data_IF_388226924164
#
_entry.id   IF_388226924164
#
_cell.length_a   1.000
_cell.length_b   1.000
_cell.length_c   1.000
_cell.angle_alpha   90.00
_cell.angle_beta   90.00
_cell.angle_gamma   90.00
#
_symmetry.space_group_name_H-M   'P 1'
#
loop_
_entity.id
_entity.type
_entity.pdbx_description
1 polymer ?
#
# COMPACT_ATOMS: atom_id res chain seq x y z
N UNK A 1 30.54 -27.39 -1.54
CA UNK A 1 30.47 -25.89 -1.16
C UNK A 1 30.68 -24.64 -1.69
N UNK A 2 31.36 -24.54 -2.51
CA UNK A 2 32.10 -23.28 -3.23
C UNK A 2 30.97 -22.81 -4.46
N UNK A 3 30.38 -23.86 -4.94
CA UNK A 3 29.81 -23.26 -6.28
C UNK A 3 27.91 -22.68 -5.69
N UNK A 4 27.46 -23.03 -4.88
CA UNK A 4 26.39 -22.51 -3.71
C UNK A 4 26.57 -20.55 -3.48
N UNK A 5 27.85 -20.30 -3.45
CA UNK A 5 28.40 -18.83 -2.90
C UNK A 5 28.32 -17.97 -3.92
N UNK A 6 28.83 -18.66 -5.32
CA UNK A 6 28.54 -17.82 -6.55
C UNK A 6 26.56 -17.39 -7.08
N UNK A 7 26.05 -18.54 -6.91
CA UNK A 7 25.25 -18.54 -7.91
C UNK A 7 23.72 -17.39 -6.72
N UNK A 8 24.08 -16.98 -5.50
CA UNK A 8 23.42 -16.05 -4.68
C UNK A 8 23.94 -14.72 -5.43
N UNK A 9 24.53 -13.69 -5.54
CA UNK A 9 24.54 -12.20 -5.91
C UNK A 9 23.89 -12.45 -7.19
N UNK A 10 24.16 -13.46 -8.57
CA UNK A 10 23.22 -13.29 -9.38
C UNK A 10 21.81 -13.33 -9.34
N UNK A 11 21.86 -14.42 -8.94
CA UNK A 11 19.87 -14.33 -8.33
C UNK A 11 19.06 -13.25 -7.63
N UNK A 12 20.27 -12.67 -7.08
CA UNK A 12 19.98 -11.31 -6.73
C UNK A 12 19.82 -9.92 -7.74
N UNK A 13 20.62 -10.18 -8.78
CA UNK A 13 20.31 -9.65 -9.24
C UNK A 13 19.41 -8.88 -10.46
N UNK A 14 19.50 -10.73 -10.82
CA UNK A 14 18.39 -10.67 -11.45
C UNK A 14 16.83 -10.30 -10.77
N UNK A 15 16.56 -10.38 -9.34
CA UNK A 15 15.15 -9.75 -8.73
C UNK A 15 15.51 -8.57 -8.43
N UNK A 16 16.16 -7.86 -8.27
CA UNK A 16 16.60 -6.54 -8.24
C UNK A 16 15.80 -5.55 -9.94
N UNK A 17 16.42 -6.39 -10.89
CA UNK A 17 15.92 -5.98 -12.49
C UNK A 17 15.02 -6.34 -12.40
N UNK A 18 14.35 -7.70 -11.95
CA UNK A 18 12.63 -7.40 -12.33
C UNK A 18 11.78 -6.63 -11.48
N UNK A 19 12.01 -6.33 -9.98
CA UNK A 19 11.86 -5.35 -9.19
C UNK A 19 12.23 -3.98 -9.62
N UNK A 20 12.91 -3.36 -10.56
CA UNK A 20 13.04 -2.44 -11.02
C UNK A 20 12.07 -1.25 -11.27
N UNK A 21 11.10 -1.96 -12.50
CA UNK A 21 10.39 -1.04 -13.14
C UNK A 21 9.09 -0.48 -12.03
N UNK A 22 8.74 -1.46 -11.40
CA UNK A 22 7.41 -1.43 -10.28
C UNK A 22 8.20 -0.46 -9.25
N UNK A 23 9.69 -0.23 -8.86
CA UNK A 23 10.65 0.60 -7.77
C UNK A 23 10.48 1.66 -7.99
N UNK A 24 10.93 2.14 -9.62
CA UNK A 24 10.65 3.29 -10.31
C UNK A 24 8.77 3.92 -10.10
N UNK A 25 8.19 3.03 -10.48
CA UNK A 25 6.61 3.16 -10.56
C UNK A 25 6.08 4.12 -9.00
N UNK A 26 6.81 3.43 -8.10
CA UNK A 26 6.58 3.71 -6.51
C UNK A 26 7.25 4.54 -6.16
N UNK A 27 8.38 5.07 -6.96
CA UNK A 27 9.16 6.41 -6.32
C UNK A 27 8.34 7.71 -7.40
N UNK A 28 8.14 7.54 -8.79
CA UNK A 28 7.10 8.20 -9.15
C UNK A 28 5.89 8.54 -8.79
N UNK A 29 5.05 7.82 -8.22
CA UNK A 29 3.43 7.84 -7.71
C UNK A 29 3.72 8.36 -6.23
N UNK A 30 4.69 8.48 -5.78
CA UNK A 30 5.16 9.13 -4.55
C UNK A 30 5.37 10.33 -4.39
N UNK A 31 6.42 10.85 -5.30
CA UNK A 31 6.85 12.03 -5.55
C UNK A 31 5.48 12.83 -5.96
N UNK A 32 5.17 12.02 -6.85
CA UNK A 32 3.57 13.04 -7.17
C UNK A 32 3.04 13.32 -6.50
N UNK A 33 2.38 12.51 -5.64
CA UNK A 33 1.74 12.48 -4.76
C UNK A 33 1.54 13.52 -3.46
N UNK A 34 2.96 13.73 -3.39
CA UNK A 34 3.71 14.60 -2.28
C UNK A 34 3.66 16.16 -3.00
N UNK A 35 3.94 15.82 -4.34
CA UNK A 35 4.14 17.45 -5.10
C UNK A 35 2.91 18.40 -5.44
N UNK A 36 1.41 17.17 -5.55
CA UNK A 36 0.38 17.62 -5.90
C UNK A 36 -0.38 17.79 -4.11
N UNK A 37 0.41 17.31 -3.03
CA UNK A 37 -0.27 17.51 -2.12
C UNK A 37 -0.11 18.81 -1.61
N UNK A 38 1.37 19.25 -1.70
CA UNK A 38 1.64 20.15 -0.87
C UNK A 38 1.89 21.30 -1.75
N UNK A 39 2.16 21.36 -3.26
CA UNK A 39 1.55 22.36 -4.10
C UNK A 39 0.00 22.89 -4.42
N UNK A 40 -0.46 21.89 -4.62
CA UNK A 40 -1.98 22.30 -4.59
C UNK A 40 -2.92 22.41 -3.81
N UNK A 41 -2.83 21.71 -2.59
CA UNK A 41 -3.78 21.49 -1.55
C UNK A 41 -2.53 22.33 -0.20
N UNK A 42 -1.66 22.77 -0.40
CA UNK A 42 -0.60 23.68 0.59
C UNK A 42 -0.42 22.96 2.10
N UNK A 43 -0.64 21.70 1.84
CA UNK A 43 -0.52 20.42 2.86
C UNK A 43 1.21 20.24 3.54
N UNK A 44 1.33 21.11 4.70
CA UNK A 44 2.97 21.25 4.52
C UNK A 44 3.58 20.23 5.66
N UNK A 45 2.84 19.20 5.66
CA UNK A 45 2.99 17.45 6.32
C UNK A 45 2.26 16.47 5.47
N UNK A 46 1.93 16.56 4.18
CA UNK A 46 1.54 15.34 3.39
C UNK A 46 2.21 13.80 3.52
N UNK A 47 2.48 13.39 4.68
CA UNK A 47 2.93 12.30 4.68
C UNK A 47 2.32 11.06 4.22
N UNK A 48 1.11 10.78 4.16
CA UNK A 48 0.16 10.13 3.64
C UNK A 48 -0.07 10.26 2.29
N UNK A 49 0.02 11.12 1.63
CA UNK A 49 -0.05 10.56 -0.07
C UNK A 49 0.89 10.15 -0.33
N UNK A 50 1.84 9.92 -0.30
CA UNK A 50 3.40 9.16 -0.98
C UNK A 50 2.82 7.89 -0.54
N UNK A 51 2.60 8.07 0.82
CA UNK A 51 2.54 6.25 1.76
C UNK A 51 1.24 5.34 0.82
N UNK A 52 0.21 6.46 1.07
CA UNK A 52 -1.03 6.12 0.04
C UNK A 52 -0.83 5.65 -1.34
N UNK A 53 -0.04 6.62 -2.38
CA UNK A 53 0.26 6.38 -3.35
C UNK A 53 1.44 5.03 -3.76
N UNK A 54 2.27 4.67 -3.02
CA UNK A 54 2.76 3.00 -2.54
C UNK A 54 2.11 2.19 -2.69
N UNK A 55 1.34 1.77 -1.38
CA UNK A 55 0.11 1.09 -1.21
C UNK A 55 -0.52 0.66 -2.26
N UNK A 56 -1.44 1.31 -3.06
CA UNK A 56 -2.18 1.87 -4.41
C UNK A 56 -1.50 0.63 -5.43
N UNK A 57 -0.02 0.86 -5.50
CA UNK A 57 0.77 0.34 -6.58
C UNK A 57 1.11 -1.33 -6.46
N UNK A 58 1.18 -0.90 -5.27
CA UNK A 58 1.96 -2.45 -4.44
C UNK A 58 0.51 -4.15 -4.75
N UNK A 59 -1.26 -3.41 -5.51
CA UNK A 59 -1.81 -4.59 -5.66
C UNK A 59 -1.81 -5.09 -7.12
N UNK A 60 -1.91 -6.40 -6.90
CA UNK A 60 -2.06 -7.16 -8.42
C UNK A 60 -3.02 -7.24 -9.33
N UNK A 61 -2.22 -7.40 -10.69
CA UNK A 61 -2.91 -6.95 -11.64
C UNK A 61 -4.27 -7.25 -12.03
N UNK A 62 -5.37 -8.87 -11.77
CA UNK A 62 -6.53 -9.28 -11.77
C UNK A 62 -7.59 -8.00 -11.49
N UNK A 63 -7.18 -7.94 -9.94
CA UNK A 63 -8.40 -6.97 -9.52
C UNK A 63 -8.02 -5.28 -9.16
N UNK A 64 -7.11 -4.99 -10.21
CA UNK A 64 -6.29 -3.40 -9.50
C UNK A 64 -7.37 -2.52 -9.04
N UNK A 65 -8.23 -2.47 -9.84
CA UNK A 65 -8.71 -0.93 -9.32
C UNK A 65 -9.70 -0.98 -8.59
N UNK A 66 -10.10 -2.35 -7.97
CA UNK A 66 -11.03 -2.15 -6.27
C UNK A 66 -10.40 -2.57 -6.10
N UNK A 67 -9.58 -3.45 -5.86
CA UNK A 67 -8.43 -3.27 -4.57
C UNK A 67 -7.54 -2.41 -4.08
N UNK A 68 -7.11 -1.21 -5.05
CA UNK A 68 -6.81 0.16 -5.35
C UNK A 68 -7.78 0.90 -4.28
N UNK A 69 -9.18 0.64 -4.66
CA UNK A 69 -9.60 1.65 -3.76
C UNK A 69 -10.63 0.97 -2.60
N UNK A 70 -10.12 -0.22 -2.37
CA UNK A 70 -10.27 -0.95 -1.04
C UNK A 70 -9.50 -0.19 -0.39
N UNK A 71 -7.61 -0.29 -0.98
CA UNK A 71 -6.78 0.13 0.51
C UNK A 71 -6.92 1.94 0.88
N UNK A 72 -7.21 2.32 -0.14
CA UNK A 72 -7.86 3.88 -0.23
C UNK A 72 -8.37 4.02 0.80
N UNK A 73 -9.77 3.73 0.73
CA UNK A 73 -10.89 3.44 1.67
C UNK A 73 -10.39 3.52 2.94
N UNK A 74 -9.74 1.94 3.37
CA UNK A 74 -9.62 1.36 4.36
C UNK A 74 -7.97 2.46 5.03
N UNK A 75 -7.21 3.31 4.18
CA UNK A 75 -6.45 4.63 4.52
C UNK A 75 -7.06 5.26 5.22
N UNK A 76 -8.13 5.63 4.57
CA UNK A 76 -8.37 7.34 4.89
C UNK A 76 -9.27 6.82 5.96
N UNK A 77 -10.55 6.31 6.05
CA UNK A 77 -11.10 5.76 7.33
C UNK A 77 -10.42 5.66 8.81
N UNK A 78 -8.97 4.91 8.51
CA UNK A 78 -8.36 4.61 9.62
C UNK A 78 -7.69 5.82 10.16
N UNK A 79 -7.17 7.12 8.97
CA UNK A 79 -6.48 8.25 9.13
C UNK A 79 -7.38 8.85 10.26
N UNK A 80 -8.81 8.75 9.10
CA UNK A 80 -9.77 9.61 9.81
C UNK A 80 -9.74 9.33 11.16
N UNK A 81 -10.18 8.09 11.76
CA UNK A 81 -10.69 7.56 13.34
C UNK A 81 -9.46 8.18 14.21
N UNK A 82 -8.47 7.49 13.80
CA UNK A 82 -6.87 7.88 14.17
C UNK A 82 -6.74 9.31 14.73
N UNK A 83 -7.15 10.33 14.01
CA UNK A 83 -6.78 11.33 14.22
C UNK A 83 -7.99 11.93 15.02
N UNK A 84 -9.34 11.64 15.09
CA UNK A 84 -10.48 11.38 15.84
C UNK A 84 -10.52 11.75 17.26
N UNK A 85 -10.28 10.18 17.13
CA UNK A 85 -9.87 9.57 18.46
C UNK A 85 -8.28 10.20 19.67
N UNK A 86 -7.55 10.35 18.44
CA UNK A 86 -6.55 10.74 19.01
C UNK A 86 -6.89 12.42 19.46
N UNK A 87 -6.90 12.88 19.12
CA UNK A 87 -7.74 14.43 19.06
C UNK A 87 -8.13 14.47 20.32
N UNK A 88 -9.47 13.83 20.62
CA UNK A 88 -10.38 13.79 21.86
C UNK A 88 -9.53 13.56 23.31
N UNK A 89 -9.01 11.93 23.27
CA UNK A 89 -8.46 11.19 24.33
C UNK A 89 -7.17 11.18 24.68
N UNK A 90 -6.49 12.08 23.27
CA UNK A 90 -4.67 11.96 23.39
C UNK A 90 -3.86 11.16 23.04
N UNK A 91 -2.44 10.44 23.12
CA UNK A 91 -2.00 9.73 22.79
C UNK A 91 -1.09 8.95 24.09
N UNK A 92 -1.12 7.79 24.08
CA UNK A 92 -0.78 6.77 24.60
C UNK A 92 -1.14 5.36 24.80
N UNK A 93 -0.47 4.43 25.05
CA UNK A 93 -0.56 2.93 24.51
C UNK A 93 -1.95 2.40 24.74
N UNK A 94 -3.18 2.41 25.77
CA UNK A 94 -4.30 2.02 25.67
C UNK A 94 -4.66 2.72 24.71
N UNK A 95 -4.43 3.98 24.49
CA UNK A 95 -5.69 4.85 22.82
C UNK A 95 -5.22 4.36 22.22
N UNK A 96 -3.93 3.58 21.71
CA UNK A 96 -3.58 2.87 20.35
C UNK A 96 -4.56 1.79 20.46
N UNK A 97 -4.52 0.91 21.13
CA UNK A 97 -5.41 -0.03 21.52
C UNK A 97 -7.00 0.24 21.09
N UNK A 98 -7.54 1.27 21.72
CA UNK A 98 -8.66 1.68 21.04
C UNK A 98 -8.86 2.06 19.68
N UNK A 99 -7.99 3.20 19.36
CA UNK A 99 -7.78 3.30 17.96
C UNK A 99 -7.71 2.44 17.02
N UNK A 100 -7.20 1.30 17.22
CA UNK A 100 -7.10 -0.13 16.11
C UNK A 100 -8.42 -0.23 16.08
N UNK A 101 -9.02 -0.69 17.60
CA UNK A 101 -10.60 -1.55 17.69
C UNK A 101 -11.01 -0.81 16.76
N UNK A 102 -11.63 0.50 17.02
CA UNK A 102 -12.92 1.38 16.73
C UNK A 102 -12.49 1.64 15.30
N UNK A 103 -10.89 1.58 14.69
CA UNK A 103 -10.78 1.86 13.07
C UNK A 103 -10.99 0.88 12.44
N UNK A 104 -10.95 -1.08 12.59
CA UNK A 104 -10.87 -2.06 12.34
C UNK A 104 -12.32 -2.01 12.48
N UNK A 105 -13.29 -1.81 13.07
CA UNK A 105 -15.22 -1.80 13.36
C UNK A 105 -15.71 -0.94 12.18
N UNK A 106 -15.06 0.30 12.24
CA UNK A 106 -15.38 1.65 11.54
C UNK A 106 -15.17 0.94 9.79
N UNK A 107 -13.83 0.63 9.39
CA UNK A 107 -13.67 0.07 8.35
C UNK A 107 -14.33 -1.20 7.94
N UNK A 108 -14.79 -2.51 8.52
CA UNK A 108 -15.71 -3.46 8.52
C UNK A 108 -17.08 -2.72 8.41
N UNK A 109 -17.74 -1.99 8.80
CA UNK A 109 -18.68 -1.50 8.69
C UNK A 109 -19.04 -0.95 7.13
N UNK A 110 -18.28 -0.28 6.72
CA UNK A 110 -17.56 0.05 5.12
C UNK A 110 -17.32 -1.15 4.03
N UNK A 111 -16.70 -1.78 4.26
CA UNK A 111 -16.57 -3.22 3.47
C UNK A 111 -16.32 -4.19 4.45
N UNK A 112 -16.19 -5.54 4.10
CA UNK A 112 -16.45 -6.70 4.75
C UNK A 112 -14.61 -6.97 4.09
N UNK A 113 -13.70 -6.38 3.36
CA UNK A 113 -12.90 -6.97 3.03
C UNK A 113 -11.54 -6.76 4.39
N UNK A 114 -10.87 -8.07 4.28
CA UNK A 114 -10.18 -7.95 5.47
C UNK A 114 -8.75 -6.90 5.00
N UNK A 115 -8.56 -6.99 3.81
CA UNK A 115 -7.26 -5.76 3.18
C UNK A 115 -8.25 -4.28 3.96
N UNK A 116 -9.15 -4.21 3.67
CA UNK A 116 -9.79 -2.32 4.19
C UNK A 116 -9.26 -2.64 5.67
N UNK A 117 -9.83 -3.21 6.56
CA UNK A 117 -9.92 -3.50 7.87
C UNK A 117 -8.25 -3.28 8.50
N UNK A 118 -7.42 -4.37 7.78
CA UNK A 118 -5.81 -4.37 7.82
C UNK A 118 -5.43 -2.71 7.47
N UNK A 119 -5.36 -2.38 6.52
CA UNK A 119 -5.23 -0.71 6.00
C UNK A 119 -5.38 0.19 7.24
N UNK A 120 -7.06 0.06 7.70
CA UNK A 120 -7.47 1.19 8.28
C UNK A 120 -6.81 0.78 9.77
N UNK A 121 -6.90 -0.16 10.33
CA UNK A 121 -5.73 -0.13 11.25
C UNK A 121 -4.31 0.30 11.45
N UNK A 122 -3.62 -0.21 10.41
CA UNK A 122 -2.52 0.29 9.97
C UNK A 122 -2.33 2.05 9.91
N UNK A 123 -2.80 2.22 8.95
CA UNK A 123 -3.25 3.59 9.17
C UNK A 123 -3.66 4.86 10.99
N UNK A 124 -3.99 4.16 11.15
CA UNK A 124 -4.93 4.54 12.39
C UNK A 124 -3.65 4.45 13.51
N UNK A 125 -3.02 3.17 13.58
CA UNK A 125 -1.38 3.39 14.50
C UNK A 125 -0.61 4.33 13.73
N UNK A 126 -0.20 4.61 12.41
CA UNK A 126 0.50 5.39 12.30
C UNK A 126 -0.15 6.97 12.77
N UNK A 127 -1.14 7.37 12.78
CA UNK A 127 -1.72 8.46 13.19
C UNK A 127 -1.16 8.79 14.45
N UNK A 128 -1.85 7.15 15.38
CA UNK A 128 -1.93 7.29 16.84
C UNK A 128 -0.10 7.35 17.43
N UNK A 129 0.88 7.29 16.65
CA UNK A 129 1.98 7.42 17.06
C UNK A 129 3.08 8.02 16.76
N UNK A 130 2.58 8.53 15.53
CA UNK A 130 4.06 9.37 14.81
C UNK A 130 3.61 10.83 14.95
N UNK A 131 2.18 11.08 14.77
CA UNK A 131 1.73 12.84 14.26
C UNK A 131 1.07 13.63 16.22
N UNK A 132 1.14 14.18 16.37
CA UNK A 132 0.73 14.77 17.86
C UNK A 132 0.01 15.38 17.33
N UNK A 133 -1.30 15.06 18.21
CA UNK A 133 -2.42 15.64 18.11
C UNK A 133 -2.82 16.95 18.02
N UNK A 134 -3.56 17.33 16.78
CA UNK A 134 -3.89 18.31 16.72
C UNK A 134 -2.63 19.86 15.62
N UNK A 135 -1.87 18.70 15.06
CA UNK A 135 -1.05 19.39 13.98
C UNK A 135 -1.27 19.56 12.57
N UNK A 136 -2.51 18.68 12.39
CA UNK A 136 -3.25 18.74 10.64
C UNK A 136 -4.64 18.38 10.87
N UNK A 137 -5.87 18.93 10.81
CA UNK A 137 -7.00 18.42 10.79
C UNK A 137 -7.35 16.78 9.97
N UNK A 138 -7.92 16.06 10.76
CA UNK A 138 -8.47 14.89 10.13
C UNK A 138 -8.56 14.90 8.70
N UNK A 139 -9.46 15.84 8.28
CA UNK A 139 -9.58 16.34 6.78
C UNK A 139 -8.74 15.81 6.15
N UNK A 140 -7.59 17.07 6.22
CA UNK A 140 -6.59 17.42 5.15
C UNK A 140 -5.80 15.93 5.38
N UNK A 141 -5.68 14.94 6.33
CA UNK A 141 -4.91 13.78 6.30
C UNK A 141 -5.61 12.55 5.47
N UNK A 142 -6.94 12.57 5.43
CA UNK A 142 -7.65 11.78 4.28
C UNK A 142 -7.76 12.02 3.25
N UNK A 143 -7.82 13.69 3.02
CA UNK A 143 -7.38 13.88 1.59
C UNK A 143 -6.04 13.41 1.03
N UNK A 144 -5.12 14.04 1.81
CA UNK A 144 -3.84 13.28 1.66
C UNK A 144 -3.65 12.16 0.94
N UNK A 145 -4.53 11.01 2.03
CA UNK A 145 -5.00 9.90 1.36
C UNK A 145 -5.59 9.22 0.21
N UNK A 146 -5.96 9.99 -0.22
CA UNK A 146 -7.24 9.66 -1.33
C UNK A 146 -6.23 10.39 -2.44
N UNK A 147 -5.26 11.75 -2.49
CA UNK A 147 -4.84 11.85 -3.31
C UNK A 147 -3.88 11.01 -3.56
N UNK A 148 -3.23 10.29 -2.75
CA UNK A 148 -1.74 9.18 -3.15
C UNK A 148 -2.25 8.64 -3.69
N UNK A 149 -3.98 7.58 -3.12
CA UNK A 149 -4.30 6.65 -3.32
C UNK A 149 -4.86 6.99 -4.81
N UNK A 150 -5.51 7.84 -5.90
CA UNK A 150 -5.94 8.62 -6.87
C UNK A 150 -4.13 7.90 -7.98
N UNK A 151 -3.56 9.25 -7.41
CA UNK A 151 -2.50 9.27 -8.04
C UNK A 151 -1.82 7.74 -8.24
N UNK A 152 -1.84 6.61 -7.38
CA UNK A 152 -0.91 5.53 -7.49
C UNK A 152 -1.57 4.65 -8.60
N UNK A 153 -3.20 4.42 -8.39
CA UNK A 153 -4.11 4.08 -9.41
C UNK A 153 -3.67 4.97 -10.53
N UNK A 154 -3.88 5.96 -11.06
CA UNK A 154 -3.00 5.99 -11.89
C UNK A 154 -1.93 5.93 -12.81
N UNK A 155 -0.92 6.08 -11.92
CA UNK A 155 0.80 5.55 -12.42
C UNK A 155 0.43 3.88 -12.61
N UNK A 156 -0.43 3.32 -12.14
CA UNK A 156 -0.35 1.84 -12.25
C UNK A 156 -0.87 1.73 -13.60
N UNK A 157 -2.06 2.41 -14.16
CA UNK A 157 -3.21 2.23 -15.39
C UNK A 157 -2.16 3.08 -16.00
N UNK A 158 -1.13 4.00 -16.52
CA UNK A 158 -0.59 4.40 -17.28
C UNK A 158 0.68 3.60 -17.19
N UNK A 159 1.18 2.71 -16.54
CA UNK A 159 1.89 1.43 -16.99
C UNK A 159 2.21 0.13 -16.56
N UNK A 160 1.27 -0.41 -17.19
CA UNK A 160 0.57 -1.54 -16.91
C UNK A 160 2.12 -2.74 -16.71
N UNK A 161 2.20 -2.84 -15.49
CA UNK A 161 3.49 -4.09 -15.04
C UNK A 161 2.93 -4.89 -14.57
N UNK A 162 3.19 -6.06 -15.42
CA UNK A 162 2.69 -7.31 -15.61
C UNK A 162 3.49 -8.45 -14.74
N UNK A 163 3.62 -8.33 -12.93
CA UNK A 163 4.63 -9.06 -11.88
C UNK A 163 4.27 -10.39 -12.07
N UNK A 164 3.22 -10.49 -12.61
CA UNK A 164 3.13 -12.72 -13.24
C UNK A 164 3.10 -12.96 -13.79
N UNK A 165 4.09 -12.67 -14.90
CA UNK A 165 4.96 -13.36 -16.08
C UNK A 165 5.98 -14.41 -15.76
N UNK A 166 6.69 -13.67 -14.30
CA UNK A 166 7.39 -15.21 -14.34
C UNK A 166 6.49 -16.38 -13.09
N UNK A 167 6.24 -16.10 -12.31
CA UNK A 167 4.96 -16.98 -12.14
C UNK A 167 4.41 -17.81 -13.10
N UNK A 168 3.52 -17.20 -14.54
CA UNK A 168 2.81 -17.55 -15.15
C UNK A 168 4.10 -18.91 -15.84
N UNK A 169 5.26 -17.94 -16.04
CA UNK A 169 6.01 -19.13 -16.78
C UNK A 169 6.71 -20.34 -16.37
N UNK A 170 6.83 -20.56 -14.68
CA UNK A 170 7.29 -21.18 -14.29
C UNK A 170 5.94 -22.56 -13.98
N UNK A 171 4.70 -22.19 -14.12
CA UNK A 171 2.98 -22.94 -14.00
C UNK A 171 3.39 -23.35 -15.01
N UNK A 172 3.52 -22.96 -16.30
CA UNK A 172 3.86 -23.64 -17.78
C UNK A 172 4.83 -24.33 -17.76
N UNK A 173 5.75 -24.18 -17.31
CA UNK A 173 6.65 -25.18 -17.21
C UNK A 173 6.78 -26.52 -16.24
N UNK A 174 5.93 -26.37 -15.18
CA UNK A 174 5.65 -27.47 -14.22
C UNK A 174 4.66 -28.40 -14.89
N UNK A 175 3.37 -27.88 -15.68
CA UNK A 175 2.49 -28.13 -16.38
C UNK A 175 3.12 -29.21 -17.47
N UNK A 176 3.58 -28.44 -17.74
CA UNK A 176 4.23 -29.56 -19.43
C UNK A 176 5.21 -30.45 -18.63
N UNK A 177 6.03 -30.29 -17.82
CA UNK A 177 6.78 -31.52 -16.86
C UNK A 177 6.05 -32.56 -16.99
N UNK A 178 4.50 -31.98 -15.78
CA UNK A 178 3.75 -32.58 -15.43
C UNK A 178 3.47 -33.42 -16.46
N UNK A 179 2.71 -33.32 -17.78
CA UNK A 179 2.24 -33.94 -18.49
C UNK A 179 3.00 -34.98 -19.75
N UNK A 180 4.73 -34.88 -19.10
CA UNK A 180 5.53 -35.30 -20.21
C UNK A 180 5.43 -36.54 -19.29
N UNK A 181 5.47 -36.22 -18.12
CA UNK A 181 5.44 -37.83 -17.04
C UNK A 181 4.65 -38.40 -16.88
N UNK A 182 2.91 -38.24 -17.43
CA UNK A 182 1.52 -38.66 -17.08
C UNK A 182 1.79 -39.65 -18.74
N UNK A 183 2.70 -39.33 -19.84
CA UNK A 183 2.74 -39.88 -21.52
C UNK A 183 3.14 -40.83 -20.91
N UNK A 184 3.73 -41.65 -20.22
CA UNK A 184 5.16 -42.34 -19.81
C UNK A 184 4.45 -43.23 -19.00
#
# INVERSE_FOLDING_TARGET
>A
ARNLRRIAPVKGAIRVREGLVFAIQCAIGAGLALLIAEQIFDHQQAFFAPIAAVLSLGVSAGKRLRRGFELVLGASVGVGIGDLVIGNIGSGYWQVSVVVLVAILAATFVDKSVSVAFQAASSAVLVATILPPGSSGALDRMIDALIGGVIGILVLALVPNSPLRPARREVSTLISKASLVLDD
#
